data_IF_061721858638
#
_entry.id   IF_061721858638
#
_cell.length_a   1.000
_cell.length_b   1.000
_cell.length_c   1.000
_cell.angle_alpha   90.00
_cell.angle_beta   90.00
_cell.angle_gamma   90.00
#
_symmetry.space_group_name_H-M   'P 1'
#
loop_
_entity.id
_entity.type
_entity.pdbx_description
1 polymer ?
#
# COMPACT_ATOMS: atom_id res chain seq x y z
N UNK A 1 15.36 17.87 6.68
CA UNK A 1 15.47 18.00 7.77
C UNK A 1 13.96 17.53 8.51
N UNK A 2 14.05 16.85 9.39
CA UNK A 2 12.46 16.54 9.70
C UNK A 2 12.09 17.78 10.64
N UNK A 3 10.90 18.42 10.67
CA UNK A 3 10.59 19.51 11.05
C UNK A 3 10.81 19.00 13.03
N UNK A 4 11.75 20.70 13.54
CA UNK A 4 11.91 20.17 14.76
C UNK A 4 10.46 19.77 16.02
N UNK A 5 9.25 19.96 15.59
CA UNK A 5 8.00 19.99 16.27
C UNK A 5 7.19 18.87 16.97
N UNK A 6 7.73 17.66 16.11
CA UNK A 6 7.10 15.88 16.52
C UNK A 6 7.38 15.65 17.14
N UNK A 7 6.93 14.87 18.02
CA UNK A 7 7.35 13.82 19.47
C UNK A 7 8.24 13.12 19.32
N UNK A 8 9.31 12.86 19.57
CA UNK A 8 10.53 12.14 19.23
C UNK A 8 10.28 10.71 18.96
N UNK A 9 8.73 10.18 19.50
CA UNK A 9 8.25 9.04 19.38
C UNK A 9 7.75 8.30 17.64
N UNK A 10 7.33 9.65 17.23
CA UNK A 10 6.67 9.26 15.93
C UNK A 10 8.26 9.59 14.63
N UNK A 11 8.93 9.73 15.09
CA UNK A 11 10.54 9.55 14.06
C UNK A 11 10.51 8.63 13.80
N UNK A 12 10.59 8.32 12.55
CA UNK A 12 10.97 6.90 11.62
C UNK A 12 12.68 6.32 12.20
N UNK A 13 12.07 4.90 12.55
CA UNK A 13 13.76 4.59 12.75
C UNK A 13 14.60 4.39 11.80
N UNK A 14 15.66 3.65 11.86
CA UNK A 14 16.54 3.47 10.77
C UNK A 14 16.12 2.13 9.95
N UNK A 15 15.26 1.20 10.54
CA UNK A 15 14.32 0.01 9.53
C UNK A 15 13.32 0.64 9.33
N UNK A 16 12.95 1.35 9.38
CA UNK A 16 11.41 1.99 8.77
C UNK A 16 12.10 2.98 7.45
N UNK A 17 13.05 3.49 7.53
CA UNK A 17 14.15 4.20 6.31
C UNK A 17 14.67 3.06 5.09
N UNK A 18 15.02 2.07 5.93
CA UNK A 18 15.78 1.11 5.02
C UNK A 18 14.51 0.58 4.44
N UNK A 19 13.58 -0.13 5.01
CA UNK A 19 12.19 -0.36 3.85
C UNK A 19 11.85 0.20 3.30
N UNK A 20 11.66 1.64 3.27
CA UNK A 20 11.61 2.35 2.44
C UNK A 20 12.15 2.43 1.16
N UNK A 21 13.49 2.65 1.41
CA UNK A 21 14.98 2.87 0.51
C UNK A 21 14.26 1.09 -0.41
N UNK A 22 14.36 0.25 0.46
CA UNK A 22 14.72 -1.21 -0.19
C UNK A 22 13.07 -1.38 -1.10
N UNK A 23 12.11 -0.73 -0.67
CA UNK A 23 10.85 -1.07 -1.58
C UNK A 23 11.16 -0.62 -2.57
N UNK A 24 11.19 1.09 -2.75
CA UNK A 24 11.32 1.67 -3.99
C UNK A 24 10.45 2.82 -3.64
N UNK A 25 9.92 3.17 -2.37
CA UNK A 25 9.24 4.18 -2.63
C UNK A 25 9.15 5.52 -2.94
N UNK A 26 10.72 5.93 -2.71
CA UNK A 26 11.73 7.49 -2.67
C UNK A 26 11.53 7.33 -4.37
N UNK A 27 11.55 6.39 -5.32
CA UNK A 27 11.30 6.56 -6.79
C UNK A 27 9.98 6.67 -7.53
N UNK A 28 10.24 8.54 -7.96
CA UNK A 28 8.78 8.48 -8.33
C UNK A 28 8.86 8.73 -10.01
N UNK A 29 7.89 9.33 -10.65
CA UNK A 29 7.70 9.06 -12.17
C UNK A 29 8.48 10.61 -12.71
N UNK A 30 8.81 10.76 -14.09
CA UNK A 30 9.48 11.28 -14.72
C UNK A 30 8.96 12.85 -14.44
N UNK A 31 7.67 12.61 -14.82
CA UNK A 31 6.91 13.47 -14.68
C UNK A 31 6.74 13.93 -13.66
N UNK A 32 6.30 15.51 -13.67
CA UNK A 32 5.74 16.19 -12.19
C UNK A 32 4.94 17.19 -12.20
N UNK A 33 3.54 17.02 -11.12
CA UNK A 33 2.52 17.76 -11.15
C UNK A 33 2.83 18.93 -10.08
N UNK A 34 2.50 20.53 -10.59
CA UNK A 34 2.91 21.34 -9.64
C UNK A 34 2.64 21.05 -7.95
N UNK A 35 1.54 20.64 -7.54
CA UNK A 35 1.23 20.20 -6.61
C UNK A 35 1.95 19.34 -5.58
N UNK A 36 2.57 18.38 -6.51
CA UNK A 36 3.42 17.32 -6.08
C UNK A 36 5.05 17.88 -5.61
N UNK A 37 5.29 19.16 -6.29
CA UNK A 37 6.76 19.52 -6.08
C UNK A 37 7.26 20.03 -5.00
N UNK A 38 6.32 19.99 -3.83
CA UNK A 38 6.96 20.19 -2.50
C UNK A 38 7.64 18.87 -1.62
N UNK A 39 6.89 17.94 -2.35
CA UNK A 39 7.69 16.26 -1.81
C UNK A 39 8.92 16.16 -2.93
N UNK A 40 9.49 16.49 -3.92
CA UNK A 40 10.45 16.46 -4.82
C UNK A 40 11.68 16.47 -3.55
N UNK A 41 12.32 15.85 -3.30
CA UNK A 41 14.29 16.60 -3.16
C UNK A 41 14.82 16.55 -4.28
N UNK A 42 14.83 15.50 -5.17
CA UNK A 42 15.66 15.90 -6.70
C UNK A 42 15.42 15.33 -7.84
N UNK A 43 15.73 15.87 -8.52
CA UNK A 43 15.53 15.19 -9.99
C UNK A 43 17.00 14.42 -10.39
N UNK A 44 16.76 12.95 -10.47
CA UNK A 44 18.52 12.01 -11.12
C UNK A 44 18.76 12.48 -12.48
N UNK A 45 20.03 12.37 -13.25
CA UNK A 45 20.24 12.57 -14.19
C UNK A 45 19.44 11.91 -15.27
N UNK A 46 19.01 10.46 -14.83
CA UNK A 46 17.88 9.46 -15.61
C UNK A 46 16.30 10.43 -16.15
N UNK A 47 16.29 11.47 -15.46
CA UNK A 47 14.99 12.17 -15.25
C UNK A 47 14.27 12.00 -14.70
N UNK A 48 14.76 10.67 -13.48
CA UNK A 48 13.34 10.09 -12.53
C UNK A 48 13.37 11.14 -11.13
N UNK A 49 12.12 11.33 -10.76
CA UNK A 49 11.98 12.37 -9.23
C UNK A 49 12.29 11.41 -8.05
N UNK A 50 13.24 12.19 -7.43
CA UNK A 50 13.23 11.28 -6.24
C UNK A 50 12.00 11.95 -5.03
N UNK A 51 11.66 10.99 -4.19
CA UNK A 51 10.72 11.52 -3.53
C UNK A 51 11.26 11.90 -1.93
N UNK A 52 10.97 12.98 -1.32
CA UNK A 52 11.53 12.94 0.22
C UNK A 52 10.90 12.11 1.31
N UNK A 53 11.49 10.99 1.49
CA UNK A 53 10.84 9.78 2.71
C UNK A 53 11.04 10.44 3.75
N UNK A 54 11.22 11.50 4.32
CA UNK A 54 10.68 12.51 5.34
C UNK A 54 9.54 13.24 5.18
N UNK A 55 9.00 13.32 3.89
CA UNK A 55 7.81 13.55 3.84
C UNK A 55 6.43 12.80 3.56
N UNK A 56 7.34 11.64 3.05
CA UNK A 56 6.53 10.34 2.72
C UNK A 56 6.14 9.70 4.64
N UNK A 57 6.96 9.63 4.99
CA UNK A 57 7.04 9.22 6.79
C UNK A 57 6.14 10.19 7.54
N UNK A 58 6.20 11.75 7.36
CA UNK A 58 5.45 13.01 7.78
C UNK A 58 3.40 12.38 7.14
N UNK A 59 3.62 12.39 6.30
CA UNK A 59 2.27 11.84 5.53
C UNK A 59 1.94 10.50 5.81
N UNK A 60 2.39 9.68 5.99
CA UNK A 60 1.61 8.46 6.92
C UNK A 60 1.54 7.96 8.04
N UNK A 61 2.12 8.67 8.61
CA UNK A 61 1.48 9.42 10.25
C UNK A 61 0.39 10.16 10.20
N UNK A 62 0.67 11.50 9.51
CA UNK A 62 -0.95 12.17 9.42
C UNK A 62 -2.21 11.29 9.10
N UNK A 63 -2.03 10.66 8.12
CA UNK A 63 -3.16 9.69 7.53
C UNK A 63 -3.34 8.70 8.83
N UNK A 64 -1.95 8.21 9.11
CA UNK A 64 -3.09 7.10 10.72
C UNK A 64 -3.50 7.85 11.73
N UNK A 65 -2.96 8.83 11.98
CA UNK A 65 -3.82 10.08 12.93
C UNK A 65 -5.32 10.27 12.26
N UNK A 66 -5.50 10.52 10.82
CA UNK A 66 -7.23 10.75 11.02
C UNK A 66 -7.54 9.28 10.83
N UNK A 67 -7.12 8.42 10.17
CA UNK A 67 -7.74 7.23 10.51
C UNK A 67 -8.28 6.23 12.00
N UNK A 68 -7.44 6.27 12.63
CA UNK A 68 -7.35 6.32 13.94
C UNK A 68 -8.14 6.95 14.71
N UNK A 69 -8.96 8.57 14.64
CA UNK A 69 -9.88 9.44 15.02
C UNK A 69 -11.46 8.93 14.51
N UNK A 70 -11.16 7.75 13.84
CA UNK A 70 -12.36 7.24 13.46
C UNK A 70 -12.71 5.75 14.02
N UNK A 71 -14.24 6.08 15.51
CA UNK A 71 -14.26 4.95 16.17
C UNK A 71 -15.33 4.26 15.64
N UNK A 72 -15.77 4.18 14.22
CA UNK A 72 -15.85 2.68 13.77
C UNK A 72 -15.24 2.40 12.30
N UNK A 73 -14.11 1.42 12.79
CA UNK A 73 -13.23 1.60 11.42
C UNK A 73 -14.12 0.87 9.78
N UNK A 74 -15.31 0.48 10.17
CA UNK A 74 -15.98 -0.34 9.32
C UNK A 74 -16.76 0.90 7.94
N UNK A 75 -16.74 2.34 8.66
CA UNK A 75 -16.89 3.54 7.93
C UNK A 75 -15.70 4.16 6.81
N UNK A 76 -14.67 3.34 7.17
CA UNK A 76 -13.11 3.95 6.38
C UNK A 76 -13.93 2.71 4.65
N UNK A 77 -13.25 3.18 3.79
CA UNK A 77 -13.25 2.17 2.66
C UNK A 77 -12.05 2.54 1.80
N UNK A 78 -11.49 1.70 1.86
CA UNK A 78 -9.77 1.43 1.13
C UNK A 78 -10.05 0.83 -0.11
N UNK A 79 -9.37 1.33 -1.40
CA UNK A 79 -10.19 1.46 -2.82
C UNK A 79 -8.69 1.29 -4.08
N UNK A 80 -8.61 0.43 -4.20
CA UNK A 80 -7.69 -0.18 -5.07
C UNK A 80 -7.88 -0.60 -6.48
N UNK A 81 -7.99 -0.07 -7.84
CA UNK A 81 -8.52 -0.95 -9.14
C UNK A 81 -7.25 -1.55 -9.83
N UNK A 82 -5.95 -0.99 -9.11
CA UNK A 82 -5.20 -1.34 -9.51
C UNK A 82 -4.22 -3.08 -9.08
N UNK A 83 -4.00 -3.60 -9.82
CA UNK A 83 -3.97 -5.39 -9.58
C UNK A 83 -2.68 -5.39 -8.39
N UNK A 84 -1.71 -4.51 -8.45
CA UNK A 84 -0.86 -4.37 -7.53
C UNK A 84 -1.40 -3.82 -6.47
N UNK A 85 -2.43 -3.36 -6.19
CA UNK A 85 -2.42 -2.90 -4.98
C UNK A 85 -3.90 -3.79 -4.17
N UNK A 86 -4.33 -4.69 -4.96
CA UNK A 86 -5.78 -5.00 -4.52
C UNK A 86 -5.61 -6.28 -3.55
N UNK A 87 -4.61 -6.65 -3.05
CA UNK A 87 -4.12 -7.75 -2.45
C UNK A 87 -3.62 -6.97 -0.96
N UNK A 88 -3.04 -5.81 -0.54
CA UNK A 88 -2.69 -4.61 -0.17
C UNK A 88 -3.77 -4.37 0.67
N UNK A 89 -4.85 -3.99 -0.03
CA UNK A 89 -6.26 -3.51 0.42
C UNK A 89 -7.01 -4.58 1.16
N UNK A 90 -7.04 -5.23 0.43
CA UNK A 90 -7.48 -6.47 1.17
C UNK A 90 -7.01 -7.03 2.69
N UNK A 91 -5.70 -7.20 2.84
CA UNK A 91 -5.19 -7.24 3.77
C UNK A 91 -5.34 -5.94 5.06
N UNK A 92 -5.10 -4.99 4.49
CA UNK A 92 -5.08 -3.89 5.52
C UNK A 92 -6.33 -3.72 5.97
N UNK A 93 -7.42 -3.51 5.27
CA UNK A 93 -9.10 -4.00 6.27
C UNK A 93 -9.10 -4.86 6.61
N UNK A 94 -8.74 -6.65 6.53
CA UNK A 94 -8.19 -7.21 7.31
C UNK A 94 -7.47 -7.27 8.53
N UNK A 95 -7.03 -6.33 8.86
CA UNK A 95 -6.08 -5.71 10.12
C UNK A 95 -6.54 -4.88 10.71
N UNK A 96 -7.58 -3.64 10.27
CA UNK A 96 -7.53 -2.34 10.50
C UNK A 96 -9.44 -2.77 10.78
N UNK A 97 -9.93 -3.37 10.24
CA UNK A 97 -11.60 -3.84 10.32
C UNK A 97 -12.15 -2.73 9.61
N UNK A 98 -11.41 -1.70 8.37
CA UNK A 98 -11.86 -1.09 7.08
C UNK A 98 -13.05 -1.77 6.25
N UNK A 99 -13.42 -1.79 5.57
CA UNK A 99 -14.21 -1.96 4.35
C UNK A 99 -13.15 -1.83 3.02
N UNK A 100 -12.83 -2.82 2.33
CA UNK A 100 -12.16 -2.82 1.02
C UNK A 100 -13.15 -2.53 -0.34
N UNK A 101 -12.66 -2.43 -1.48
CA UNK A 101 -13.20 -2.14 -2.75
C UNK A 101 -11.64 -2.86 -3.59
N UNK A 102 -11.26 -3.68 -3.58
CA UNK A 102 -10.39 -4.21 -4.88
C UNK A 102 -11.09 -4.72 -6.11
N UNK A 103 -10.28 -4.24 -6.86
CA UNK A 103 -10.32 -3.88 -8.21
C UNK A 103 -11.70 -2.76 -8.37
N UNK A 104 -12.35 -3.13 -10.24
CA UNK A 104 -12.86 -2.09 -10.78
C UNK A 104 -14.02 -1.83 -9.89
N UNK A 105 -13.58 -0.07 -9.36
CA UNK A 105 -14.95 0.54 -8.72
C UNK A 105 -16.12 0.96 -9.22
N UNK A 106 -17.24 0.11 -8.76
CA UNK A 106 -18.29 0.51 -9.62
C UNK A 106 -18.95 1.79 -9.52
N UNK A 107 -19.21 2.21 -10.54
CA UNK A 107 -19.94 3.82 -10.24
C UNK A 107 -21.27 3.84 -9.81
N UNK A 108 -21.34 4.74 -8.71
CA UNK A 108 -22.85 4.73 -7.96
C UNK A 108 -22.73 4.24 -6.81
N UNK A 109 -21.24 3.68 -6.54
CA UNK A 109 -21.43 2.96 -4.79
C UNK A 109 -21.49 3.92 -4.12
N UNK A 110 -21.28 5.14 -4.22
CA UNK A 110 -21.21 5.67 -2.84
C UNK A 110 -22.82 6.84 -2.80
N UNK A 111 -23.13 7.19 -4.54
CA UNK A 111 -23.96 8.37 -4.57
C UNK A 111 -25.76 7.18 -4.72
N UNK A 112 -25.59 6.04 -5.27
CA UNK A 112 -26.93 4.97 -5.77
C UNK A 112 -27.01 4.10 -4.69
N UNK A 113 -28.41 4.80 -3.71
CA UNK A 113 -28.56 4.20 -2.32
C UNK A 113 -29.35 2.64 -2.75
N UNK A 114 -30.06 2.66 -3.92
CA UNK A 114 -30.75 1.54 -4.26
C UNK A 114 -30.04 0.43 -4.66
N UNK A 115 -28.56 0.09 -4.59
CA UNK A 115 -27.49 -0.79 -5.01
C UNK A 115 -27.54 -1.61 -3.76
N UNK A 116 -27.42 -2.79 -3.73
CA UNK A 116 -26.91 -3.63 -2.64
C UNK A 116 -25.34 -3.33 -1.94
N UNK A 117 -24.15 -2.46 -3.44
CA UNK A 117 -23.02 -2.70 -3.03
C UNK A 117 -22.98 -0.99 -2.80
N UNK A 118 -24.14 -0.23 -2.23
CA UNK A 118 -24.26 1.14 -1.90
C UNK A 118 -23.25 1.09 -0.12
N UNK A 119 -22.34 2.12 0.45
CA UNK A 119 -21.79 2.41 0.71
C UNK A 119 -21.73 3.65 1.02
N UNK A 120 -21.46 4.14 2.60
CA UNK A 120 -21.61 5.35 3.32
C UNK A 120 -20.10 5.79 3.74
N UNK A 121 -19.11 5.49 3.38
CA UNK A 121 -18.09 5.82 4.20
C UNK A 121 -17.91 7.48 4.36
N UNK A 122 -17.17 7.50 5.88
CA UNK A 122 -16.61 8.76 6.19
C UNK A 122 -15.90 9.18 5.85
N UNK A 123 -14.51 8.29 5.28
CA UNK A 123 -13.52 8.36 4.83
C UNK A 123 -13.11 7.51 3.57
N UNK A 124 -12.26 7.97 2.46
CA UNK A 124 -11.99 7.02 1.61
C UNK A 124 -10.70 7.21 1.58
N UNK A 125 -9.98 5.75 1.39
CA UNK A 125 -8.26 5.50 1.15
C UNK A 125 -8.01 5.05 -0.21
N UNK A 126 -7.40 6.02 -0.95
CA UNK A 126 -6.82 5.41 -2.48
C UNK A 126 -6.17 5.04 -2.52
N UNK A 127 -5.53 3.72 -3.62
CA UNK A 127 -4.27 3.90 -4.12
C UNK A 127 -3.20 4.19 -5.26
N UNK A 128 -4.41 4.63 -6.15
CA UNK A 128 -3.74 5.93 -6.98
C UNK A 128 -4.98 6.73 -7.45
N UNK A 129 -4.31 8.01 -7.14
CA UNK A 129 -5.61 9.15 -8.33
C UNK A 129 -6.13 8.87 -9.31
N UNK A 130 -5.15 8.70 -10.03
CA UNK A 130 -5.59 8.44 -11.42
C UNK A 130 -6.36 7.25 -12.03
N UNK A 131 -6.34 6.16 -11.71
CA UNK A 131 -7.17 4.78 -11.53
C UNK A 131 -8.06 5.12 -11.20
N UNK A 132 -7.88 5.66 -10.19
CA UNK A 132 -9.10 5.09 -8.76
C UNK A 132 -10.26 6.69 -8.61
N UNK A 133 -9.87 7.49 -10.13
CA UNK A 133 -10.45 8.51 -10.40
C UNK A 133 -11.70 8.85 -9.94
N UNK A 134 -12.95 7.84 -10.66
CA UNK A 134 -14.30 7.61 -10.24
C UNK A 134 -14.63 7.99 -8.80
N UNK A 135 -13.49 6.56 -7.83
CA UNK A 135 -14.01 7.16 -6.60
C UNK A 135 -14.00 8.32 -6.15
N UNK A 136 -12.88 9.29 -6.46
CA UNK A 136 -12.60 10.24 -5.93
C UNK A 136 -13.50 11.31 -5.78
N UNK A 137 -14.16 11.11 -7.62
CA UNK A 137 -15.10 11.89 -7.70
C UNK A 137 -16.34 11.69 -7.38
N UNK A 138 -16.82 10.85 -6.96
CA UNK A 138 -18.10 10.66 -6.20
C UNK A 138 -18.21 10.78 -4.98
N UNK A 139 -16.46 10.57 -3.84
CA UNK A 139 -16.80 11.13 -2.55
C UNK A 139 -16.99 12.73 -2.43
N UNK A 140 -16.41 13.56 -3.89
CA UNK A 140 -16.55 15.30 -3.36
C UNK A 140 -18.13 15.28 -3.64
N UNK A 141 -19.21 14.33 -4.57
CA UNK A 141 -20.25 14.82 -4.12
C UNK A 141 -21.47 14.28 -2.93
N UNK A 142 -20.77 13.89 -1.93
CA UNK A 142 -21.04 13.04 -1.09
C UNK A 142 -20.48 13.62 0.23
N UNK A 143 -19.64 14.89 0.08
CA UNK A 143 -18.45 15.22 0.94
C UNK A 143 -17.72 14.30 2.00
N UNK A 144 -17.13 13.02 1.29
CA UNK A 144 -16.41 12.22 1.38
C UNK A 144 -14.69 12.81 1.74
N UNK A 145 -14.20 13.16 2.85
CA UNK A 145 -12.63 13.63 2.66
C UNK A 145 -11.79 11.83 2.06
N UNK A 146 -10.57 12.76 1.48
CA UNK A 146 -9.84 12.01 0.66
C UNK A 146 -8.43 11.57 0.84
N UNK A 147 -7.73 10.69 1.34
CA UNK A 147 -6.55 10.07 1.43
C UNK A 147 -6.21 9.23 0.19
N UNK A 148 -5.13 9.29 -0.26
CA UNK A 148 -4.61 8.75 -1.47
C UNK A 148 -3.33 9.07 -1.50
N UNK A 149 -2.50 7.69 -1.94
CA UNK A 149 -1.04 7.21 -2.32
C UNK A 149 -0.51 8.17 -3.66
N UNK A 150 0.17 9.03 -3.63
CA UNK A 150 -0.06 9.87 -5.23
C UNK A 150 1.63 9.49 -5.09
N UNK A 151 1.88 9.35 -6.41
CA UNK A 151 3.31 9.58 -7.25
C UNK A 151 3.59 10.99 -8.03
N UNK A 152 4.78 11.46 -8.13
CA UNK A 152 4.89 12.66 -8.62
C UNK A 152 4.15 13.41 -10.36
N UNK A 153 3.64 12.38 -10.10
CA UNK A 153 2.45 12.90 -11.63
C UNK A 153 0.88 11.95 -11.83
N UNK A 154 0.83 12.31 -10.23
CA UNK A 154 -0.52 12.05 -10.11
C UNK A 154 -1.49 13.07 -9.33
N UNK A 155 -2.41 13.23 -10.59
CA UNK A 155 -3.59 14.20 -9.79
C UNK A 155 -4.16 14.11 -8.61
N UNK A 156 -3.84 15.57 -8.21
CA UNK A 156 -4.52 15.53 -6.79
C UNK A 156 -5.64 16.52 -6.82
N UNK A 157 -6.43 16.23 -7.52
CA UNK A 157 -7.84 17.25 -7.60
C UNK A 157 -8.53 16.29 -6.73
N UNK A 158 -9.14 16.97 -5.88
CA UNK A 158 -9.79 16.70 -4.59
C UNK A 158 -9.37 15.36 -3.51
N UNK A 159 -8.17 16.12 -3.60
CA UNK A 159 -7.54 14.78 -2.46
C UNK A 159 -7.11 15.51 -1.65
N UNK A 160 -7.06 15.00 -0.39
CA UNK A 160 -6.95 16.39 1.01
C UNK A 160 -5.99 15.93 1.51
N UNK A 161 -5.40 14.70 1.91
CA UNK A 161 -4.42 14.16 2.15
C UNK A 161 -3.54 13.17 1.43
N UNK A 162 -1.90 13.99 0.37
CA UNK A 162 -1.75 13.27 -0.64
C UNK A 162 -0.21 12.50 0.44
N UNK A 163 -0.35 10.81 0.54
CA UNK A 163 1.01 10.79 0.88
C UNK A 163 1.81 9.71 -0.25
N UNK A 164 2.88 11.24 -0.35
CA UNK A 164 4.25 11.04 -1.36
C UNK A 164 4.88 9.98 -1.34
N UNK A 165 4.71 8.80 -2.93
CA UNK A 165 5.04 7.83 -2.76
C UNK A 165 5.03 6.89 -4.23
N UNK A 166 5.80 5.82 -4.41
CA UNK A 166 5.99 5.22 -5.97
C UNK A 166 4.72 4.18 -5.97
N UNK A 167 3.74 4.93 -6.56
CA UNK A 167 2.25 3.98 -6.51
C UNK A 167 2.33 3.24 -7.98
N UNK A 168 3.65 2.73 -8.99
CA UNK A 168 3.48 2.06 -9.51
C UNK A 168 3.50 0.31 -9.54
N UNK A 169 5.00 0.47 -8.64
CA UNK A 169 6.14 -0.73 -8.04
C UNK A 169 4.99 -1.17 -6.65
N UNK A 170 4.85 -2.67 -6.93
CA UNK A 170 4.12 -3.67 -6.29
C UNK A 170 5.04 -3.76 -4.58
N UNK A 171 5.93 -3.52 -4.57
CA UNK A 171 6.71 -3.68 -3.67
C UNK A 171 6.27 -2.55 -2.61
N UNK A 172 6.59 -0.93 -3.62
CA UNK A 172 6.22 0.21 -2.60
C UNK A 172 4.91 0.37 -2.59
N UNK A 173 3.61 -0.26 -3.09
CA UNK A 173 2.54 0.35 -2.28
C UNK A 173 1.85 -0.70 -1.36
N UNK A 174 2.67 -2.17 -1.42
CA UNK A 174 2.26 -2.81 -0.31
C UNK A 174 3.20 -2.59 0.82
N UNK A 175 4.35 -1.98 0.92
CA UNK A 175 5.45 -1.65 1.96
C UNK A 175 4.34 -0.40 2.60
N UNK A 176 3.58 0.55 1.39
CA UNK A 176 3.35 1.56 2.60
C UNK A 176 1.67 1.50 3.09
N UNK A 177 1.07 0.54 2.67
CA UNK A 177 -0.09 -0.06 3.13
C UNK A 177 -0.11 -1.05 4.85
N UNK A 178 1.14 -1.43 4.43
CA UNK A 178 1.73 -1.92 5.43
C UNK A 178 2.37 -1.06 7.06
N UNK A 179 3.02 -0.64 6.58
CA UNK A 179 3.45 0.45 7.28
C UNK A 179 2.46 1.45 8.00
N UNK A 180 1.14 1.59 6.93
CA UNK A 180 -0.20 2.91 7.30
C UNK A 180 -0.85 1.89 8.06
N UNK A 181 -0.88 0.62 7.80
CA UNK A 181 -1.62 -0.42 9.01
C UNK A 181 -1.42 -0.46 10.27
N UNK A 182 0.40 -0.61 10.59
CA UNK A 182 0.88 -0.61 11.47
C UNK A 182 0.75 0.34 12.31
N UNK A 183 1.29 1.99 11.95
CA UNK A 183 1.03 3.05 12.77
C UNK A 183 -0.57 2.98 13.16
N UNK A 184 -1.42 3.00 12.46
CA UNK A 184 -2.93 3.01 12.84
C UNK A 184 -3.30 1.87 14.03
N UNK A 185 -2.79 0.60 13.94
CA UNK A 185 -2.64 -0.47 15.32
C UNK A 185 -2.07 0.45 16.90
N UNK A 186 -0.71 0.99 16.07
CA UNK A 186 -0.08 1.47 16.91
C UNK A 186 -0.86 2.47 18.03
N UNK A 187 -1.76 3.56 16.97
CA UNK A 187 -2.28 4.88 17.61
C UNK A 187 -3.25 3.98 18.08
N UNK A 188 -3.78 3.03 18.04
CA UNK A 188 -5.48 2.45 18.71
C UNK A 188 -4.87 1.92 20.07
N UNK A 189 -3.87 1.53 20.25
CA UNK A 189 -3.02 0.98 21.28
C UNK A 189 -3.26 -0.51 20.71
N UNK A 190 -3.83 -1.38 20.04
CA UNK A 190 -3.73 -2.77 20.01
C UNK A 190 -2.32 -3.46 19.72
N UNK A 191 -1.49 -2.49 19.19
CA UNK A 191 -0.21 -2.58 19.00
C UNK A 191 0.53 -2.00 20.01
N UNK A 192 0.96 -2.52 21.64
CA UNK A 192 1.16 -2.11 22.87
C UNK A 192 2.54 -0.82 22.64
N UNK A 193 3.52 -1.50 22.17
CA UNK A 193 4.41 -0.29 21.87
C UNK A 193 5.45 -0.46 20.19
N UNK A 194 6.23 0.71 20.53
CA UNK A 194 6.69 0.41 18.98
C UNK A 194 8.06 0.02 19.24
N UNK A 195 8.51 -0.58 20.04
CA UNK A 195 9.74 -1.32 19.96
C UNK A 195 9.15 -3.01 19.95
N UNK A 196 8.39 -3.50 20.17
CA UNK A 196 7.79 -4.85 19.25
C UNK A 196 7.17 -4.55 17.80
N UNK A 197 8.08 -5.64 17.73
CA UNK A 197 7.66 -5.69 15.84
C UNK A 197 6.32 -6.37 15.77
N UNK A 198 5.89 -6.19 14.59
CA UNK A 198 4.50 -6.61 13.81
C UNK A 198 4.54 -7.87 13.90
N UNK A 199 4.02 -8.75 14.23
CA UNK A 199 4.17 -10.16 14.06
C UNK A 199 3.71 -10.51 12.22
N UNK A 200 2.48 -9.17 11.39
CA UNK A 200 2.31 -9.59 10.56
C UNK A 200 3.36 -9.43 9.40
N UNK A 201 4.26 -9.97 8.91
CA UNK A 201 5.33 -10.13 7.36
C UNK A 201 4.83 -8.91 6.53
N UNK A 202 5.49 -8.18 5.71
CA UNK A 202 5.35 -7.26 4.98
C UNK A 202 4.87 -7.92 3.47
N UNK A 203 5.76 -9.10 3.44
CA UNK A 203 5.17 -10.16 1.76
C UNK A 203 3.74 -10.38 1.82
N UNK A 204 2.42 -10.38 2.71
CA UNK A 204 1.01 -10.47 2.97
C UNK A 204 0.94 -9.38 2.49
N UNK A 205 1.59 -8.14 2.22
CA UNK A 205 0.70 -7.17 1.47
C UNK A 205 1.13 -6.80 -0.42
N UNK A 206 2.24 -7.65 -0.20
CA UNK A 206 2.85 -8.01 -1.78
C UNK A 206 1.68 -8.74 -2.71
N UNK A 207 1.31 -7.83 -3.58
CA UNK A 207 0.75 -8.84 -4.54
C UNK A 207 1.27 -9.86 -5.30
N UNK A 208 1.05 -10.90 -5.87
CA UNK A 208 1.36 -12.00 -6.32
C UNK A 208 0.58 -12.73 -7.42
N UNK A 209 1.51 -12.38 -8.24
CA UNK A 209 0.61 -13.24 -9.47
C UNK A 209 0.40 -15.01 -9.38
N UNK A 210 -1.27 -14.90 -10.10
CA UNK A 210 -1.34 -16.41 -8.82
C UNK A 210 -1.04 -17.33 -10.14
N UNK A 211 -1.00 -16.74 -11.64
CA UNK A 211 -0.41 -17.77 -12.54
C UNK A 211 1.53 -18.07 -12.44
N UNK A 212 2.17 -16.83 -11.71
CA UNK A 212 3.16 -17.31 -11.35
C UNK A 212 3.84 -18.31 -10.65
N UNK A 213 2.49 -18.18 -9.62
CA UNK A 213 2.74 -19.15 -8.12
C UNK A 213 2.43 -20.48 -8.95
N UNK A 214 1.46 -20.92 -9.40
CA UNK A 214 0.96 -22.07 -10.10
C UNK A 214 2.45 -22.80 -10.99
N UNK A 215 2.86 -21.68 -11.79
CA UNK A 215 4.05 -21.71 -12.42
C UNK A 215 5.37 -22.32 -11.43
N UNK A 216 5.01 -21.93 -10.31
CA UNK A 216 6.51 -21.83 -9.81
C UNK A 216 5.99 -23.32 -8.83
N UNK A 217 4.96 -23.63 -8.20
CA UNK A 217 4.75 -25.03 -8.03
C UNK A 217 4.61 -25.98 -8.74
N UNK A 218 4.12 -25.88 -9.86
CA UNK A 218 4.37 -26.74 -10.98
C UNK A 218 6.09 -26.91 -11.41
N UNK A 219 6.75 -25.79 -11.32
CA UNK A 219 8.41 -26.26 -11.28
C UNK A 219 9.40 -27.02 -10.12
N UNK A 220 8.62 -26.65 -9.02
CA UNK A 220 8.70 -27.27 -7.16
C UNK A 220 8.74 -28.60 -7.54
N UNK A 221 7.15 -29.10 -7.87
CA UNK A 221 6.49 -30.38 -8.01
C UNK A 221 7.80 -31.16 -9.55
N UNK A 222 8.27 -30.32 -10.48
CA UNK A 222 9.29 -31.16 -11.38
C UNK A 222 10.23 -31.17 -11.09
N UNK A 223 10.42 -29.98 -10.18
CA UNK A 223 12.30 -30.46 -9.46
C UNK A 223 12.48 -31.43 -8.19
N UNK A 224 11.14 -31.59 -7.17
CA UNK A 224 11.31 -32.38 -6.61
C UNK A 224 10.92 -34.09 -7.50
N UNK A 225 10.33 -34.00 -8.11
CA UNK A 225 9.73 -35.67 -8.63
C UNK A 225 10.98 -35.54 -9.71
N UNK A 226 11.99 -35.03 -10.03
CA UNK A 226 13.76 -35.10 -11.00
C UNK A 226 14.28 -35.35 -9.91
N UNK A 227 14.51 -35.05 -8.43
CA UNK A 227 14.94 -35.49 -7.05
C UNK A 227 14.89 -37.03 -6.70
N UNK A 228 13.65 -37.36 -6.83
CA UNK A 228 13.06 -38.64 -6.16
C UNK A 228 13.67 -39.40 -7.55
N UNK A 229 13.17 -39.29 -8.75
CA UNK A 229 13.61 -40.13 -9.50
C UNK A 229 15.59 -40.42 -10.01
N UNK A 230 16.63 -39.53 -9.98
CA UNK A 230 17.61 -39.30 -9.94
C UNK A 230 17.60 -40.42 -8.02
N UNK A 231 17.54 -40.21 -7.02
CA UNK A 231 18.04 -41.04 -5.79
C UNK A 231 17.53 -42.37 -6.62
N UNK A 232 16.53 -42.54 -7.20
CA UNK A 232 16.56 -44.03 -7.25
C UNK A 232 17.05 -44.51 -8.51
N UNK A 233 17.52 -43.58 -9.45
CA UNK A 233 18.44 -44.35 -10.08
C UNK A 233 19.78 -44.92 -9.67
N UNK A 234 20.49 -43.90 -8.67
CA UNK A 234 21.82 -43.99 -8.09
C UNK A 234 22.10 -45.37 -7.52
N UNK A 235 20.71 -45.84 -6.70
CA UNK A 235 20.27 -47.13 -5.72
C UNK A 235 20.58 -48.60 -7.09
N UNK A 236 20.20 -48.08 -8.12
CA UNK A 236 20.11 -49.41 -9.17
C UNK A 236 21.00 -49.67 -9.91
N UNK A 237 21.82 -48.42 -10.11
CA UNK A 237 23.49 -48.53 -10.95
C UNK A 237 24.51 -49.29 -10.16
N UNK A 238 24.63 -49.77 -9.43
CA UNK A 238 25.71 -50.54 -8.60
C UNK A 238 25.83 -51.82 -8.44
N UNK A 239 24.88 -52.65 -8.88
CA UNK A 239 24.94 -54.16 -8.73
C UNK A 239 25.17 -54.85 -10.56
N UNK A 240 26.20 -55.00 -10.88
CA UNK A 240 26.92 -55.51 -11.97
C UNK A 240 28.40 -56.02 -12.06
#
# INVERSE_FOLDING_TARGET
MAPSQLPPIFNPTSQDIEMLLAAQCHLGSKNLQSHMEPYLWKTRPDGVNVINIGKTWEKILLAARIIAAIDNPADICVISARPYGQRAVLKFASHTGATAIAGRFTPGNFTNYITRSFKEPRLIIVTDPRTDAQAIKEASYVNIPVIALCDTDSPTDFVDVAIPTNNKGRHAIGLVWWLLAREVLRLRGTLASREVDWDVVVDLYFYRDPEAEENKEVVEEKVASAEEVGAGAIESGFAG
#
